data_IF_991259258298
#
_entry.id   IF_991259258298
#
_cell.length_a   1.000
_cell.length_b   1.000
_cell.length_c   1.000
_cell.angle_alpha   90.00
_cell.angle_beta   90.00
_cell.angle_gamma   90.00
#
_symmetry.space_group_name_H-M   'P 1'
#
loop_
_entity.id
_entity.type
_entity.pdbx_description
1 polymer ?
#
# COMPACT_ATOMS: atom_id res chain seq x y z
N UNK A 1 6.77 -12.02 -2.64
CA UNK A 1 8.06 -11.83 -2.59
C UNK A 1 8.60 -11.07 -4.11
N UNK A 2 8.78 -9.93 -4.00
CA UNK A 2 9.34 -9.53 -4.96
C UNK A 2 10.66 -10.11 -5.89
N UNK A 3 10.89 -10.07 -7.34
CA UNK A 3 11.76 -10.10 -8.12
C UNK A 3 12.99 -8.99 -8.11
N UNK A 4 14.04 -9.27 -8.08
CA UNK A 4 15.06 -8.40 -7.34
C UNK A 4 16.03 -8.14 -7.95
N UNK A 5 17.13 -7.37 -8.55
CA UNK A 5 18.05 -7.46 -9.32
C UNK A 5 19.02 -8.72 -9.44
N UNK A 6 19.58 -9.33 -7.53
CA UNK A 6 20.32 -10.34 -7.75
C UNK A 6 19.24 -11.29 -6.59
N UNK A 7 20.31 -12.76 -6.20
CA UNK A 7 19.22 -13.13 -5.72
C UNK A 7 18.71 -13.24 -4.03
N UNK A 8 17.13 -12.81 -4.09
CA UNK A 8 16.75 -13.06 -3.31
C UNK A 8 16.87 -13.32 -1.62
N UNK A 9 18.01 -14.33 -1.50
CA UNK A 9 19.06 -14.85 -0.30
C UNK A 9 19.83 -13.87 0.23
N UNK A 10 20.09 -12.58 -0.60
CA UNK A 10 21.05 -11.26 -0.09
C UNK A 10 20.08 -10.37 0.91
N UNK A 11 20.83 -10.54 1.95
CA UNK A 11 20.05 -9.53 3.24
C UNK A 11 19.36 -8.32 2.98
N UNK A 12 20.13 -7.62 1.50
CA UNK A 12 19.65 -6.52 1.30
C UNK A 12 18.06 -6.58 0.97
N UNK A 13 17.73 -7.77 0.49
CA UNK A 13 16.25 -7.95 0.05
C UNK A 13 15.27 -8.74 0.80
N UNK A 14 15.71 -8.60 2.52
CA UNK A 14 15.34 -9.14 3.64
C UNK A 14 14.25 -7.83 4.01
N UNK A 15 13.05 -8.24 4.45
CA UNK A 15 12.01 -7.60 5.26
C UNK A 15 11.85 -8.07 6.05
N UNK A 16 12.79 -8.90 7.38
CA UNK A 16 12.74 -9.55 8.74
C UNK A 16 12.18 -8.80 9.64
N UNK A 17 11.66 -9.89 10.21
CA UNK A 17 10.99 -9.48 11.15
C UNK A 17 11.35 -8.21 12.33
N UNK A 18 11.02 -6.82 12.74
CA UNK A 18 11.32 -6.12 13.83
C UNK A 18 12.32 -5.19 12.74
N UNK A 19 12.01 -4.88 11.37
CA UNK A 19 12.52 -4.04 10.20
C UNK A 19 11.92 -2.87 10.56
N UNK A 20 10.75 -2.58 10.47
CA UNK A 20 9.52 -1.38 10.70
C UNK A 20 8.81 -2.42 9.62
N UNK A 21 8.57 -3.45 9.24
CA UNK A 21 8.19 -3.64 8.44
C UNK A 21 6.45 -4.56 8.81
N UNK A 22 6.58 -5.41 9.88
CA UNK A 22 5.81 -6.05 10.33
C UNK A 22 4.22 -6.16 10.36
N UNK A 23 4.01 -4.84 10.11
CA UNK A 23 2.40 -4.44 9.31
C UNK A 23 2.17 -4.92 8.28
N UNK A 24 3.24 -5.15 7.26
CA UNK A 24 3.43 -5.75 6.07
C UNK A 24 2.91 -7.12 6.26
N UNK A 25 1.29 -7.28 5.83
CA UNK A 25 1.15 -8.76 6.02
C UNK A 25 0.96 -9.69 4.62
N UNK A 26 0.48 -10.82 4.87
CA UNK A 26 -0.03 -11.10 3.79
C UNK A 26 -1.77 -11.75 4.32
N UNK A 27 -2.05 -11.84 2.66
CA UNK A 27 -3.96 -11.43 2.91
C UNK A 27 -4.31 -12.82 1.98
N UNK A 28 -5.24 -13.75 2.77
CA UNK A 28 -5.59 -14.75 2.10
C UNK A 28 -6.81 -14.72 1.84
N UNK A 29 -7.71 -15.30 1.05
CA UNK A 29 -9.16 -14.98 0.54
C UNK A 29 -9.35 -16.45 -0.43
N UNK A 30 -9.91 -17.33 0.17
CA UNK A 30 -10.25 -18.34 -1.23
C UNK A 30 -9.52 -19.00 -2.13
N UNK A 31 -8.29 -19.31 -1.16
CA UNK A 31 -7.05 -19.48 -2.22
C UNK A 31 -6.73 -18.43 -3.13
N UNK A 32 -7.21 -17.49 -3.42
CA UNK A 32 -6.15 -16.11 -3.94
C UNK A 32 -5.14 -15.45 -2.46
N UNK A 33 -4.07 -14.83 -2.92
CA UNK A 33 -3.14 -14.71 -2.23
C UNK A 33 -2.36 -13.27 -2.77
N UNK A 34 -2.47 -12.93 -1.81
CA UNK A 34 -1.70 -11.07 -1.95
C UNK A 34 -0.95 -10.78 -0.51
N UNK A 35 -0.91 -9.38 -0.89
CA UNK A 35 0.11 -8.44 0.36
C UNK A 35 -0.71 -7.21 0.81
N UNK A 36 -0.65 -6.72 1.53
CA UNK A 36 -1.42 -5.89 2.11
C UNK A 36 -0.82 -4.73 3.51
N UNK A 37 -1.22 -3.85 4.05
CA UNK A 37 -0.43 -3.01 5.15
C UNK A 37 -1.07 -2.63 6.02
N UNK A 38 -1.00 -2.94 6.80
CA UNK A 38 -2.09 -2.14 8.39
C UNK A 38 -1.98 -0.97 8.80
N UNK A 39 -2.91 -0.20 8.35
CA UNK A 39 -3.28 1.42 8.78
C UNK A 39 -3.27 1.18 10.32
N UNK A 40 -2.91 3.26 10.20
CA UNK A 40 -2.70 3.56 11.73
C UNK A 40 -3.79 3.80 12.93
N UNK A 41 -5.27 3.15 12.53
CA UNK A 41 -6.14 2.56 13.54
C UNK A 41 -5.61 1.31 13.76
N UNK A 42 -4.97 0.27 13.25
CA UNK A 42 -4.44 -0.94 13.75
C UNK A 42 -5.60 -2.27 13.85
N UNK A 43 -6.85 -1.68 12.75
CA UNK A 43 -7.61 -2.60 12.85
C UNK A 43 -7.90 -2.61 10.86
N UNK A 44 -7.88 -1.72 10.52
CA UNK A 44 -8.03 -1.91 9.15
C UNK A 44 -6.60 -2.51 8.15
N UNK A 45 -6.27 -2.89 7.01
CA UNK A 45 -5.41 -3.57 6.16
C UNK A 45 -5.77 -2.28 4.60
N UNK A 46 -5.17 -1.64 4.57
CA UNK A 46 -4.72 -1.35 2.60
C UNK A 46 -4.49 -2.94 1.60
N UNK A 47 -4.82 -2.84 0.80
CA UNK A 47 -5.16 -4.19 0.07
C UNK A 47 -5.08 -4.13 -1.50
N UNK A 48 -5.46 -4.89 -2.71
CA UNK A 48 -5.91 -4.45 -3.50
C UNK A 48 -7.71 -5.24 -3.72
N UNK A 49 -8.14 -4.35 -4.57
CA UNK A 49 -9.34 -5.25 -4.98
C UNK A 49 -9.84 -6.24 -5.65
N UNK A 50 -8.98 -6.87 -6.32
CA UNK A 50 -8.67 -8.09 -7.29
C UNK A 50 -8.60 -9.00 -6.04
N UNK A 51 -8.05 -8.99 -5.17
CA UNK A 51 -7.88 -10.13 -4.13
C UNK A 51 -9.55 -11.00 -4.05
N UNK A 52 -10.42 -9.91 -4.27
CA UNK A 52 -12.08 -10.64 -3.52
C UNK A 52 -12.61 -10.53 -4.91
N UNK A 53 -13.11 -11.39 -5.33
CA UNK A 53 -13.43 -11.28 -6.69
C UNK A 53 -15.10 -11.78 -5.94
N UNK A 54 -16.01 -11.10 -6.46
CA UNK A 54 -17.23 -10.60 -6.02
C UNK A 54 -17.39 -10.59 -4.36
N UNK A 55 -16.44 -9.92 -4.08
CA UNK A 55 -16.71 -9.24 -2.58
C UNK A 55 -16.53 -10.30 -1.57
N UNK A 56 -16.36 -11.46 -2.03
CA UNK A 56 -16.60 -12.68 -1.02
C UNK A 56 -15.27 -12.55 0.23
N UNK A 57 -15.58 -12.92 1.21
CA UNK A 57 -15.22 -12.47 2.49
C UNK A 57 -14.90 -13.84 3.34
N UNK A 58 -14.05 -14.71 2.80
CA UNK A 58 -13.56 -16.08 3.49
C UNK A 58 -12.23 -16.20 3.67
N UNK A 59 -12.17 -15.10 4.13
CA UNK A 59 -10.26 -15.04 4.34
C UNK A 59 -9.25 -14.66 5.81
N UNK A 60 -7.95 -14.38 5.37
CA UNK A 60 -7.05 -13.89 6.79
C UNK A 60 -6.33 -13.31 6.39
N UNK A 61 -5.53 -12.38 7.27
CA UNK A 61 -4.82 -11.51 7.58
C UNK A 61 -3.69 -12.27 8.35
N UNK A 62 -2.40 -12.82 7.56
CA UNK A 62 -1.39 -12.95 8.44
C UNK A 62 -0.33 -11.71 9.18
N UNK A 63 -0.06 -11.90 10.34
CA UNK A 63 1.38 -11.20 10.90
C UNK A 63 2.43 -11.71 11.11
N UNK A 64 3.45 -11.66 10.69
CA UNK A 64 4.58 -12.37 11.17
C UNK A 64 5.77 -10.78 12.08
N UNK A 65 5.29 -10.99 13.23
CA UNK A 65 6.11 -9.72 14.23
C UNK A 65 7.03 -10.50 15.27
N UNK A 66 7.57 -9.89 16.44
CA UNK A 66 8.99 -10.55 17.28
C UNK A 66 8.02 -11.08 18.52
N UNK A 67 6.01 -10.75 18.28
CA UNK A 67 5.16 -12.11 19.28
C UNK A 67 5.47 -12.98 18.40
N UNK A 68 5.92 -13.49 17.26
CA UNK A 68 5.39 -14.68 16.40
C UNK A 68 4.07 -14.41 15.63
N UNK A 69 3.86 -15.28 14.84
CA UNK A 69 2.70 -15.33 13.89
C UNK A 69 1.30 -15.55 14.07
N UNK A 70 0.58 -14.78 14.02
CA UNK A 70 -0.96 -14.74 14.15
C UNK A 70 -1.74 -14.47 13.19
N UNK A 71 -2.47 -15.03 12.92
CA UNK A 71 -3.33 -14.63 11.81
C UNK A 71 -4.82 -14.56 12.68
N UNK A 72 -5.33 -13.33 11.87
CA UNK A 72 -6.83 -12.42 12.04
C UNK A 72 -8.04 -12.48 11.18
N UNK A 73 -8.94 -12.95 10.91
CA UNK A 73 -10.01 -13.15 10.37
C UNK A 73 -10.56 -11.88 9.78
N UNK A 74 -10.90 -12.14 8.51
CA UNK A 74 -11.81 -10.90 7.80
C UNK A 74 -13.10 -11.17 8.16
N UNK A 75 -13.23 -9.20 8.33
CA UNK A 75 -14.87 -9.59 8.82
C UNK A 75 -15.40 -8.65 7.97
N UNK A 76 -14.99 -8.12 7.02
CA UNK A 76 -15.54 -6.83 6.14
C UNK A 76 -14.11 -6.54 5.20
N UNK A 77 -14.90 -6.51 3.78
CA UNK A 77 -14.20 -5.78 2.94
C UNK A 77 -14.89 -4.89 2.30
N UNK A 78 -14.39 -3.74 1.91
CA UNK A 78 -14.84 -2.42 1.09
C UNK A 78 -13.90 -2.66 -0.50
N UNK A 79 -14.64 -2.78 -1.03
CA UNK A 79 -13.85 -2.57 -2.64
C UNK A 79 -14.40 -1.18 -3.16
N UNK A 80 -13.30 -0.70 -3.60
CA UNK A 80 -13.79 0.86 -4.68
C UNK A 80 -14.95 0.32 -5.55
N UNK A 81 -15.52 1.53 -5.17
CA UNK A 81 -17.08 1.39 -6.36
C UNK A 81 -16.91 1.07 -7.39
N UNK A 82 -16.02 1.72 -7.85
CA UNK A 82 -15.51 1.82 -9.57
C UNK A 82 -14.32 1.13 -10.08
N UNK A 83 -13.79 0.37 -8.83
CA UNK A 83 -13.14 -1.00 -9.35
C UNK A 83 -13.25 -1.62 -10.86
N UNK A 84 -12.80 -1.71 -11.87
CA UNK A 84 -13.05 -2.49 -13.09
C UNK A 84 -11.79 -3.33 -13.91
N UNK A 85 -12.43 -4.34 -14.77
CA UNK A 85 -11.34 -5.17 -15.23
C UNK A 85 -9.79 -4.88 -16.10
N UNK A 86 -10.31 -3.29 -15.90
CA UNK A 86 -8.63 -2.67 -17.05
C UNK A 86 -7.66 -2.26 -15.39
N UNK A 87 -7.95 -2.49 -14.17
CA UNK A 87 -7.49 -2.79 -12.89
C UNK A 87 -7.62 -0.81 -12.79
N UNK A 88 -8.20 -0.51 -12.87
CA UNK A 88 -8.63 1.02 -12.74
C UNK A 88 -9.37 1.17 -10.88
N UNK A 89 -8.91 2.05 -10.00
CA UNK A 89 -9.62 2.42 -9.03
C UNK A 89 -9.28 0.25 -8.23
N UNK A 90 -8.13 -0.33 -8.46
CA UNK A 90 -8.04 -1.80 -8.09
C UNK A 90 -7.51 -1.61 -6.35
N UNK A 91 -8.15 -1.13 -5.33
CA UNK A 91 -8.15 -1.09 -3.82
C UNK A 91 -9.09 -1.33 -3.16
N UNK A 92 -8.50 -1.78 -1.87
CA UNK A 92 -9.55 -2.33 -0.84
C UNK A 92 -9.39 -2.45 0.47
N UNK A 93 -10.32 -2.19 1.12
CA UNK A 93 -9.93 -1.76 2.77
C UNK A 93 -10.38 -3.22 3.36
N UNK A 94 -9.50 -3.56 3.87
CA UNK A 94 -10.64 -4.85 5.06
C UNK A 94 -10.46 -4.42 6.40
N UNK A 95 -11.49 -4.83 6.69
CA UNK A 95 -11.79 -5.03 8.63
C UNK A 95 -11.10 -6.49 9.31
N UNK A 96 -10.14 -6.33 10.19
CA UNK A 96 -9.88 -6.96 10.84
C UNK A 96 -10.84 -7.55 11.85
N UNK A 97 -11.05 -8.61 12.45
CA UNK A 97 -12.00 -9.18 13.44
C UNK A 97 -11.59 -9.18 14.54
N UNK A 98 -10.13 -8.56 15.30
CA UNK A 98 -9.58 -8.01 16.36
C UNK A 98 -8.63 -7.34 16.07
N UNK A 99 -8.27 -6.51 17.30
CA UNK A 99 -6.73 -5.70 16.62
C UNK A 99 -5.78 -6.53 16.53
N UNK A 100 -4.74 -5.64 15.38
CA UNK A 100 -3.55 -6.40 15.16
C UNK A 100 -2.48 -6.57 16.17
N UNK A 101 -1.90 -7.34 16.46
CA UNK A 101 -0.86 -7.18 17.60
C UNK A 101 0.11 -5.59 17.45
N UNK A 102 0.43 -5.74 18.87
CA UNK A 102 0.97 -4.89 19.32
C UNK A 102 2.11 -4.27 18.70
N UNK A 103 2.87 -5.19 18.29
CA UNK A 103 4.49 -5.13 18.05
C UNK A 103 4.05 -4.55 16.51
N UNK A 104 3.11 -5.33 15.53
CA UNK A 104 3.05 -4.42 14.25
C UNK A 104 3.11 -2.97 13.71
N UNK A 105 3.63 -3.07 12.58
CA UNK A 105 4.21 -1.47 12.74
C UNK A 105 2.53 -0.78 11.92
N UNK A 106 2.20 0.31 12.14
CA UNK A 106 0.96 1.16 11.63
C UNK A 106 1.10 2.06 11.00
N UNK A 107 1.10 1.87 9.55
CA UNK A 107 1.30 3.17 8.56
C UNK A 107 0.61 3.83 8.21
N UNK A 108 0.89 5.32 7.85
CA UNK A 108 0.04 6.57 7.21
C UNK A 108 0.15 6.08 5.86
N UNK A 109 -0.60 7.07 5.35
CA UNK A 109 -1.01 7.79 3.98
C UNK A 109 0.43 8.53 3.28
N UNK A 110 0.82 8.52 2.41
CA UNK A 110 1.55 9.53 1.30
C UNK A 110 0.63 10.24 0.99
N UNK A 111 0.20 11.88 1.05
CA UNK A 111 -0.78 12.90 0.94
C UNK A 111 -0.42 13.14 0.13
N UNK A 112 1.19 13.89 -0.48
CA UNK A 112 1.71 14.33 -1.46
C UNK A 112 1.49 14.08 -2.66
N UNK A 113 1.38 14.95 -3.55
CA UNK A 113 0.89 14.24 -5.18
C UNK A 113 2.48 14.39 -5.46
N UNK A 114 3.49 14.91 -5.25
CA UNK A 114 5.17 15.09 -5.93
C UNK A 114 5.70 13.97 -5.45
N UNK A 115 4.90 12.60 -6.36
CA UNK A 115 5.39 10.92 -6.31
C UNK A 115 6.44 10.46 -7.59
N UNK A 116 5.94 11.24 -8.67
CA UNK A 116 6.90 11.59 -9.76
C UNK A 116 8.35 11.74 -9.56
N UNK A 117 9.40 10.82 -9.88
CA UNK A 117 10.46 11.03 -9.55
C UNK A 117 10.78 10.44 -7.96
N UNK A 118 10.10 10.11 -7.61
CA UNK A 118 10.74 9.61 -5.89
C UNK A 118 10.73 7.91 -5.65
N UNK A 119 11.92 7.59 -5.54
CA UNK A 119 12.28 6.25 -5.05
C UNK A 119 11.40 5.89 -3.77
N UNK A 120 10.88 4.15 -3.91
CA UNK A 120 10.24 4.07 -3.52
C UNK A 120 10.85 2.43 -2.72
N UNK A 121 10.26 2.35 -1.32
CA UNK A 121 10.68 0.57 -1.33
C UNK A 121 9.16 -0.15 -1.36
N UNK A 122 8.97 -1.39 -1.74
CA UNK A 122 8.09 -1.97 -2.63
C UNK A 122 8.65 -3.33 -1.66
N UNK A 123 7.79 -3.83 -1.02
CA UNK A 123 7.19 -5.05 -0.17
C UNK A 123 6.32 -5.87 -0.06
N UNK A 124 7.03 -7.12 -0.24
CA UNK A 124 5.61 -8.18 -0.26
C UNK A 124 5.81 -9.29 -0.36
N UNK A 125 4.77 -10.65 -0.36
CA UNK A 125 4.88 -11.82 0.05
C UNK A 125 4.53 -12.98 -1.62
N UNK A 126 4.63 -12.12 -2.22
CA UNK A 126 4.90 -12.81 -3.59
C UNK A 126 5.51 -13.32 -4.17
N UNK A 127 5.95 -14.34 -5.31
CA UNK A 127 6.75 -15.38 -6.05
C UNK A 127 7.95 -14.48 -5.98
N UNK A 128 9.41 -15.56 -5.44
CA UNK A 128 10.19 -14.77 -5.20
C UNK A 128 11.11 -15.20 -6.82
N UNK A 129 12.44 -14.28 -7.57
CA UNK A 129 12.56 -14.19 -8.51
C UNK A 129 14.08 -13.17 -8.75
N UNK A 130 14.26 -13.38 -9.84
CA UNK A 130 15.42 -12.13 -10.14
C UNK A 130 14.86 -11.55 -11.23
N UNK A 131 15.43 -10.55 -11.79
CA UNK A 131 15.20 -9.77 -13.24
C UNK A 131 15.66 -10.82 -14.49
N UNK A 132 16.39 -11.26 -14.03
CA UNK A 132 17.09 -11.80 -15.24
C UNK A 132 16.35 -13.11 -15.58
N UNK A 133 16.26 -14.05 -14.68
CA UNK A 133 15.18 -15.26 -15.06
C UNK A 133 13.37 -14.82 -14.75
N UNK A 134 12.71 -13.65 -14.34
CA UNK A 134 11.63 -13.21 -13.93
C UNK A 134 11.08 -14.22 -12.53
N UNK A 135 9.96 -13.58 -12.56
CA UNK A 135 9.10 -14.96 -11.27
C UNK A 135 9.43 -16.01 -11.13
N UNK A 136 9.66 -17.43 -10.11
CA UNK A 136 9.45 -18.41 -10.08
C UNK A 136 8.20 -19.11 -9.41
N UNK A 137 7.32 -19.67 -10.38
CA UNK A 137 6.06 -19.68 -10.00
C UNK A 137 5.70 -21.55 -9.18
N UNK A 138 7.15 -21.70 -8.39
CA UNK A 138 7.02 -22.79 -7.46
C UNK A 138 6.58 -21.93 -6.18
N UNK A 139 5.54 -22.28 -5.79
CA UNK A 139 4.45 -21.53 -4.44
C UNK A 139 5.97 -21.99 -3.15
N UNK A 140 5.89 -21.55 -2.76
CA UNK A 140 6.79 -21.56 -1.22
C UNK A 140 5.57 -21.65 -0.49
N UNK A 141 5.83 -22.94 0.40
CA UNK A 141 4.73 -23.28 1.83
C UNK A 141 4.73 -22.21 2.77
N UNK A 142 6.65 -21.73 2.83
CA UNK A 142 6.61 -20.44 3.55
C UNK A 142 7.40 -19.17 2.68
N UNK A 143 5.83 -18.80 2.31
CA UNK A 143 6.47 -16.67 1.88
C UNK A 143 7.34 -16.49 2.67
N UNK A 144 8.44 -15.78 1.93
CA UNK A 144 9.26 -15.01 3.05
C UNK A 144 8.69 -13.37 2.70
N UNK A 145 8.80 -12.77 3.27
CA UNK A 145 8.26 -11.09 3.35
C UNK A 145 10.13 -10.55 2.67
N UNK A 146 9.60 -9.80 1.41
CA UNK A 146 10.86 -9.03 0.76
C UNK A 146 10.72 -7.82 0.77
N UNK A 147 11.62 -7.21 0.29
CA UNK A 147 11.64 -5.45 -0.32
C UNK A 147 12.88 -5.66 -1.18
N UNK A 148 12.34 -4.44 -1.97
CA UNK A 148 13.40 -4.15 -3.22
C UNK A 148 13.42 -2.58 -3.28
N UNK A 149 13.68 -1.82 -3.69
CA UNK A 149 13.39 -0.42 -4.60
C UNK A 149 13.24 -0.09 -5.46
N UNK A 150 12.58 1.34 -6.31
CA UNK A 150 12.31 1.45 -7.28
C UNK A 150 11.62 2.34 -7.65
N UNK A 151 11.87 3.27 -8.42
CA UNK A 151 11.45 4.70 -8.57
C UNK A 151 10.62 4.76 -9.43
N UNK A 152 9.18 5.99 -8.61
CA UNK A 152 8.07 5.90 -10.20
C UNK A 152 8.70 6.94 -10.92
N UNK A 153 7.88 6.71 -12.47
CA UNK A 153 9.11 7.18 -13.61
C UNK A 153 7.45 8.03 -14.37
N UNK A 154 6.33 7.75 -14.18
CA UNK A 154 5.57 8.23 -14.88
C UNK A 154 4.25 8.43 -14.09
N UNK A 155 3.76 9.02 -14.57
CA UNK A 155 1.95 8.97 -14.19
C UNK A 155 1.56 8.25 -15.02
N UNK A 156 0.31 6.90 -15.05
CA UNK A 156 0.19 6.51 -16.00
C UNK A 156 -0.88 7.02 -17.40
N UNK A 157 -1.18 8.33 -17.00
CA UNK A 157 -1.44 8.71 -18.49
C UNK A 157 -0.48 9.02 -19.29
N UNK A 158 0.45 8.94 -18.94
CA UNK A 158 1.68 9.58 -19.93
C UNK A 158 1.48 8.20 -20.98
N UNK A 159 1.62 6.90 -20.12
CA UNK A 159 1.96 5.47 -21.07
C UNK A 159 0.22 6.24 -21.81
N UNK A 160 -0.63 6.32 -21.45
CA UNK A 160 -2.06 6.13 -22.08
C UNK A 160 -1.77 6.86 -23.30
N UNK A 161 -1.10 8.38 -23.02
CA UNK A 161 -0.75 9.10 -24.27
C UNK A 161 0.21 8.92 -25.20
N UNK A 162 1.18 8.19 -25.10
CA UNK A 162 2.35 7.92 -25.74
C UNK A 162 1.61 6.45 -26.57
N UNK A 163 1.55 5.44 -25.86
CA UNK A 163 0.96 4.51 -26.42
C UNK A 163 -0.53 4.40 -27.48
N UNK A 164 -1.44 5.22 -26.70
CA UNK A 164 -2.58 5.04 -27.28
C UNK A 164 -3.31 4.21 -27.84
N UNK A 165 -3.90 3.58 -28.72
CA UNK A 165 -4.04 2.56 -29.55
C UNK A 165 -3.67 1.11 -29.36
N UNK A 166 -1.91 1.01 -29.05
CA UNK A 166 -1.59 0.01 -28.41
C UNK A 166 -1.28 -0.33 -26.98
N UNK A 167 -1.81 0.61 -25.92
CA UNK A 167 -2.17 0.39 -25.13
C UNK A 167 -3.40 -0.92 -25.00
N UNK A 168 -3.20 -2.13 -24.53
CA UNK A 168 -4.25 -3.37 -23.96
C UNK A 168 -5.71 -2.78 -23.23
N UNK A 169 -5.21 -1.89 -22.09
CA UNK A 169 -6.50 -1.79 -21.48
C UNK A 169 -6.23 0.25 -21.06
N UNK A 170 -7.48 0.81 -20.76
CA UNK A 170 -8.00 1.78 -20.61
C UNK A 170 -7.63 2.46 -19.46
N UNK A 171 -6.61 2.63 -18.82
CA UNK A 171 -6.19 3.39 -17.27
C UNK A 171 -6.66 4.71 -17.01
N UNK A 172 -6.99 4.88 -16.04
CA UNK A 172 -7.72 6.42 -15.89
C UNK A 172 -6.71 7.41 -15.60
N UNK A 173 -6.31 8.41 -16.10
CA UNK A 173 -4.83 8.93 -15.74
C UNK A 173 -5.08 9.88 -14.46
N UNK A 174 -4.20 10.04 -14.04
CA UNK A 174 -3.28 10.46 -12.60
C UNK A 174 -3.74 9.38 -11.10
N UNK A 175 -4.47 7.84 -11.69
CA UNK A 175 -4.77 7.05 -10.79
C UNK A 175 -3.41 5.82 -10.26
N UNK A 176 -2.83 6.18 -11.18
CA UNK A 176 -1.59 4.83 -11.09
C UNK A 176 -0.61 5.64 -11.02
N UNK A 177 0.39 5.56 -10.43
CA UNK A 177 1.93 5.28 -10.30
C UNK A 177 2.76 4.03 -11.13
N UNK A 178 3.14 4.52 -12.29
CA UNK A 178 3.94 3.49 -13.27
C UNK A 178 5.69 3.35 -12.73
N UNK A 179 6.29 2.29 -12.56
CA UNK A 179 7.89 2.28 -12.83
C UNK A 179 8.33 1.00 -13.69
N UNK A 180 9.13 0.71 -14.25
CA UNK A 180 10.00 0.14 -14.97
C UNK A 180 11.23 -0.79 -14.17
N UNK A 181 11.59 -2.14 -14.25
CA UNK A 181 12.46 -2.90 -13.77
C UNK A 181 13.58 -2.90 -14.49
N UNK A 182 14.65 -2.43 -14.27
CA UNK A 182 15.83 -1.87 -14.58
C UNK A 182 17.26 -2.73 -14.28
N UNK A 183 17.84 -3.16 -15.56
CA UNK A 183 19.56 -3.75 -15.01
C UNK A 183 20.73 -2.60 -15.53
N UNK A 184 20.29 -1.08 -15.40
CA UNK A 184 21.38 -0.21 -15.61
C UNK A 184 21.83 -0.19 -17.25
N UNK A 185 21.12 -1.18 -18.18
CA UNK A 185 21.22 -1.45 -19.32
C UNK A 185 19.86 -0.32 -20.40
N UNK A 186 20.43 0.74 -21.12
CA UNK A 186 19.09 0.94 -21.93
C UNK A 186 18.27 0.41 -22.72
N UNK A 187 19.04 -1.21 -23.11
CA UNK A 187 18.25 -1.89 -23.98
C UNK A 187 16.94 -2.55 -22.98
N UNK A 188 16.65 -2.11 -22.11
CA UNK A 188 15.55 -2.96 -20.60
C UNK A 188 15.24 -1.64 -20.19
N UNK A 189 15.55 -0.66 -20.40
CA UNK A 189 14.52 0.82 -20.15
C UNK A 189 13.70 0.93 -20.66
N UNK A 190 12.56 0.25 -19.86
CA UNK A 190 11.38 0.03 -20.71
C UNK A 190 10.60 1.68 -20.69
N UNK A 191 10.40 2.27 -20.22
CA UNK A 191 9.52 3.19 -20.00
C UNK A 191 10.67 4.66 -20.72
N UNK A 192 11.68 4.48 -20.60
CA UNK A 192 12.89 5.16 -21.51
C UNK A 192 12.35 5.13 -22.98
N UNK A 193 12.33 3.76 -23.21
CA UNK A 193 12.42 3.65 -24.48
C UNK A 193 11.06 3.27 -25.59
N UNK A 194 9.51 3.56 -24.46
CA UNK A 194 8.29 3.45 -24.87
C UNK A 194 8.06 4.86 -24.95
N UNK A 195 8.05 5.40 -23.74
CA UNK A 195 7.60 7.11 -23.45
C UNK A 195 8.84 8.05 -23.68
N UNK A 196 10.01 8.02 -23.50
CA UNK A 196 11.14 9.16 -23.64
C UNK A 196 11.40 9.02 -22.16
N UNK A 197 10.83 8.73 -20.95
CA UNK A 197 11.08 8.90 -19.46
C UNK A 197 12.25 8.16 -19.19
N UNK A 198 13.44 8.37 -19.47
CA UNK A 198 14.34 7.04 -19.20
C UNK A 198 15.21 7.72 -17.99
N UNK A 199 14.93 6.31 -17.18
CA UNK A 199 15.79 6.02 -15.81
C UNK A 199 16.71 4.89 -15.96
N UNK A 200 17.46 4.59 -15.41
CA UNK A 200 18.16 3.38 -15.19
C UNK A 200 18.51 2.73 -13.93
N UNK A 201 17.29 3.04 -13.02
CA UNK A 201 17.43 2.44 -11.88
C UNK A 201 17.85 2.27 -10.62
N UNK A 202 17.49 1.90 -9.72
CA UNK A 202 18.20 1.75 -8.29
C UNK A 202 19.51 0.71 -8.13
N UNK A 203 20.05 0.47 -9.59
CA UNK A 203 21.07 -0.58 -9.32
C UNK A 203 20.51 -1.90 -8.90
N UNK A 204 21.84 -2.44 -8.19
CA UNK A 204 21.71 -3.57 -7.27
C UNK A 204 20.50 -3.73 -6.21
N UNK A 205 19.87 -2.58 -5.68
CA UNK A 205 19.01 -2.66 -4.99
C UNK A 205 17.41 -2.44 -5.46
N UNK A 206 17.65 -2.66 -6.64
CA UNK A 206 16.17 -2.92 -7.44
C UNK A 206 15.19 -3.57 -7.29
N UNK A 207 13.96 -3.73 -7.32
CA UNK A 207 12.92 -5.03 -7.51
C UNK A 207 11.68 -4.49 -8.67
N UNK A 208 10.70 -5.48 -8.90
CA UNK A 208 9.92 -5.36 -9.34
C UNK A 208 8.50 -6.11 -8.58
N UNK A 209 7.40 -5.76 -8.49
CA UNK A 209 6.49 -6.68 -8.34
C UNK A 209 5.86 -8.03 -8.81
N UNK A 210 5.86 -8.98 -8.29
CA UNK A 210 5.62 -10.51 -8.64
C UNK A 210 4.44 -11.14 -8.54
N UNK A 211 3.79 -11.54 -8.65
CA UNK A 211 2.28 -12.32 -7.98
C UNK A 211 2.39 -12.97 -6.76
N UNK A 212 1.32 -12.06 -6.28
CA UNK A 212 0.93 -12.60 -4.95
C UNK A 212 1.99 -10.51 -4.06
N UNK A 213 2.47 -10.14 -4.76
CA UNK A 213 2.57 -8.72 -4.35
C UNK A 213 1.55 -7.83 -4.41
N UNK A 214 0.52 -8.04 -5.26
CA UNK A 214 -0.99 -7.21 -5.45
C UNK A 214 -1.50 -7.39 -3.96
N UNK A 215 -1.82 -5.56 -3.55
CA UNK A 215 -1.84 -4.81 -2.62
C UNK A 215 -0.79 -4.53 -1.77
N UNK A 216 0.24 -4.91 -1.77
CA UNK A 216 1.36 -4.65 -0.95
C UNK A 216 2.18 -3.15 -1.41
N UNK A 217 2.48 -2.61 -0.23
CA UNK A 217 3.00 -1.47 -0.23
C UNK A 217 4.02 -0.76 -1.21
N UNK A 218 3.92 0.13 -1.97
CA UNK A 218 5.03 1.03 -2.01
C UNK A 218 4.90 2.31 -1.26
N UNK A 219 6.42 2.46 -0.08
CA UNK A 219 6.86 3.42 0.99
C UNK A 219 7.84 4.36 0.07
N UNK A 220 7.11 5.48 0.29
CA UNK A 220 7.97 6.94 0.36
C UNK A 220 8.37 6.86 1.73
N UNK A 221 9.53 7.01 2.24
CA UNK A 221 9.92 6.83 4.08
C UNK A 221 9.24 6.04 4.49
N UNK A 222 8.48 6.27 5.14
CA UNK A 222 7.55 5.37 6.15
C UNK A 222 5.89 5.19 5.79
N UNK A 223 5.39 5.91 4.38
CA UNK A 223 4.39 6.54 4.23
C UNK A 223 3.80 5.54 3.40
N UNK A 224 2.78 5.02 3.10
CA UNK A 224 2.43 4.17 1.97
C UNK A 224 1.86 5.03 0.91
N UNK A 225 2.87 4.94 -0.36
CA UNK A 225 2.51 6.09 -1.72
C UNK A 225 1.83 5.35 -2.98
N UNK A 226 2.29 3.82 -2.89
CA UNK A 226 1.12 3.21 -3.92
C UNK A 226 1.01 2.09 -3.35
N UNK A 227 -0.14 1.25 -3.99
CA UNK A 227 -0.57 0.05 -3.58
C UNK A 227 -0.63 -0.77 -5.09
N UNK A 228 0.68 -2.17 -4.51
CA UNK A 228 0.89 -2.90 -6.04
C UNK A 228 -0.34 -3.23 -6.74
N UNK A 229 -0.80 -3.29 -7.89
CA UNK A 229 -1.57 -4.02 -8.88
C UNK A 229 -1.52 -4.84 -9.77
N UNK A 230 -0.76 -4.58 -11.10
CA UNK A 230 -0.44 -5.42 -11.74
C UNK A 230 1.05 -5.17 -12.71
N UNK A 231 1.37 -5.97 -13.38
CA UNK A 231 2.95 -5.98 -14.12
C UNK A 231 1.93 -6.08 -15.35
N UNK A 232 3.11 -5.30 -16.43
CA UNK A 232 3.10 -5.50 -17.73
C UNK A 232 3.91 -5.72 -18.35
N UNK A 233 4.26 -6.72 -19.53
CA UNK A 233 5.72 -6.68 -20.62
C UNK A 233 4.90 -6.20 -21.90
N UNK A 234 5.43 -4.79 -22.42
CA UNK A 234 4.76 -4.16 -23.48
C UNK A 234 5.67 -3.99 -24.41
N UNK A 235 5.41 -4.95 -25.87
CA UNK A 235 6.19 -4.43 -26.92
C UNK A 235 5.46 -3.77 -28.31
N UNK A 236 5.89 -2.90 -28.80
CA UNK A 236 5.58 -1.58 -29.58
C UNK A 236 7.03 -0.96 -30.51
N UNK A 237 5.98 -1.42 -31.80
CA UNK A 237 6.97 -0.54 -33.23
C UNK A 237 8.10 -1.05 -33.01
N UNK A 238 8.46 -2.95 -33.00
CA UNK A 238 9.58 -2.80 -33.26
C UNK A 238 10.82 -2.47 -31.92
N UNK A 239 10.10 -2.11 -30.54
CA UNK A 239 10.69 -1.80 -29.46
C UNK A 239 10.60 -2.89 -28.48
N UNK A 240 11.21 -3.99 -28.10
CA UNK A 240 10.85 -4.86 -27.02
C UNK A 240 11.84 -4.63 -25.91
N UNK A 241 11.46 -3.81 -24.89
CA UNK A 241 12.51 -3.96 -23.38
C UNK A 241 12.48 -4.86 -22.68
N UNK A 242 11.58 -5.76 -22.77
CA UNK A 242 11.77 -7.19 -22.01
C UNK A 242 12.54 -7.97 -22.50
N UNK A 243 13.60 -8.48 -21.35
CA UNK A 243 14.90 -9.48 -21.10
C UNK A 243 14.16 -10.78 -21.98
N UNK A 244 13.32 -11.56 -21.73
CA UNK A 244 12.72 -12.93 -22.01
C UNK A 244 11.58 -13.24 -22.99
N UNK A 245 11.09 -11.86 -23.45
CA UNK A 245 9.61 -12.25 -23.94
C UNK A 245 8.44 -12.69 -23.19
N UNK A 246 8.71 -13.00 -21.93
CA UNK A 246 7.53 -13.21 -20.79
C UNK A 246 7.08 -12.18 -20.01
N UNK A 247 5.75 -12.30 -19.70
CA UNK A 247 5.21 -11.07 -19.04
C UNK A 247 5.39 -12.37 -17.60
N UNK A 248 6.62 -12.44 -16.70
CA UNK A 248 6.96 -12.94 -15.38
C UNK A 248 7.95 -12.12 -14.48
N UNK A 249 7.64 -10.47 -14.67
CA UNK A 249 8.54 -9.93 -13.79
C UNK A 249 9.79 -9.82 -14.01
N UNK A 250 10.12 -9.80 -15.14
CA UNK A 250 11.89 -9.81 -15.34
C UNK A 250 12.14 -8.07 -16.07
N UNK A 251 13.33 -8.11 -16.03
CA UNK A 251 14.00 -6.30 -16.55
C UNK A 251 13.06 -6.07 -18.04
N UNK A 252 13.02 -5.13 -17.98
CA UNK A 252 11.74 -4.27 -19.32
C UNK A 252 10.63 -4.97 -19.27
N UNK A 253 9.87 -5.30 -17.83
CA UNK A 253 8.36 -5.11 -17.93
C UNK A 253 8.41 -3.60 -16.92
N UNK A 254 7.04 -3.21 -16.74
CA UNK A 254 6.32 -2.36 -15.66
C UNK A 254 5.69 -3.12 -14.98
N UNK A 255 5.32 -2.19 -13.64
CA UNK A 255 4.58 -2.23 -12.63
C UNK A 255 3.69 -1.15 -12.42
N UNK A 256 2.68 -1.51 -12.00
CA UNK A 256 1.49 -0.68 -11.77
C UNK A 256 0.90 -0.79 -10.26
N UNK A 257 1.35 0.92 -9.82
CA UNK A 257 0.56 0.81 -7.74
C UNK A 257 -0.11 1.70 -8.37
N UNK A 258 -1.79 1.48 -7.70
CA UNK A 258 -2.51 2.81 -7.41
C UNK A 258 -2.34 3.63 -6.43
N UNK A 259 -2.11 4.92 -6.90
CA UNK A 259 -1.77 6.55 -6.47
C UNK A 259 -2.39 6.75 -5.09
N UNK A 260 -1.90 6.14 -3.65
CA UNK A 260 -2.96 6.70 -2.89
C UNK A 260 -2.94 8.14 -2.20
N UNK A 261 -2.18 8.83 -2.78
CA UNK A 261 -2.71 10.45 -2.89
C UNK A 261 -3.66 10.77 -3.79
N UNK A 262 -4.43 10.43 -4.54
CA UNK A 262 -5.45 10.16 -5.07
C UNK A 262 -6.30 9.81 -4.88
N UNK A 263 -6.33 8.50 -3.92
CA UNK A 263 -7.78 7.86 -3.17
C UNK A 263 -7.77 8.35 -1.63
N UNK A 264 -6.86 9.10 -0.89
CA UNK A 264 -6.67 9.45 0.36
C UNK A 264 -8.01 9.79 1.13
N UNK A 265 -8.68 10.50 -0.12
CA UNK A 265 -10.13 10.81 0.51
C UNK A 265 -11.24 10.00 0.76
N UNK A 266 -11.03 8.79 -0.51
CA UNK A 266 -11.83 8.03 -0.02
C UNK A 266 -11.62 6.82 0.74
N UNK A 267 -10.12 7.19 1.13
CA UNK A 267 -9.50 5.98 2.26
C UNK A 267 -10.21 6.56 3.43
N UNK A 268 -10.11 7.54 3.87
CA UNK A 268 -9.80 8.61 5.00
C UNK A 268 -11.76 8.44 5.49
N UNK A 269 -12.70 8.75 4.38
CA UNK A 269 -13.80 8.88 4.80
C UNK A 269 -14.58 7.75 5.22
N UNK A 270 -13.83 6.53 4.67
CA UNK A 270 -14.17 5.25 4.87
C UNK A 270 -13.62 4.73 6.22
N UNK A 271 -12.67 5.20 6.33
CA UNK A 271 -11.78 4.57 7.68
C UNK A 271 -12.56 4.97 9.40
N UNK A 272 -13.45 6.76 8.92
CA UNK A 272 -14.15 7.18 9.70
C UNK A 272 -15.81 6.98 9.66
N UNK A 273 -16.66 6.15 8.87
CA UNK A 273 -17.67 5.57 9.16
C UNK A 273 -17.29 3.85 8.65
N UNK A 274 -16.38 3.21 8.67
CA UNK A 274 -16.14 1.74 9.21
C UNK A 274 -16.64 0.95 10.38
N UNK A 275 -16.46 1.81 11.34
CA UNK A 275 -16.52 1.12 12.62
C UNK A 275 -17.77 1.87 13.21
N UNK A 276 -19.07 1.51 13.42
CA UNK A 276 -19.96 1.86 14.04
C UNK A 276 -19.35 2.73 15.41
N UNK A 277 -18.55 2.09 15.82
CA UNK A 277 -18.47 2.90 17.03
C UNK A 277 -17.42 4.17 16.87
N UNK A 278 -16.98 4.87 15.74
CA UNK A 278 -16.29 5.72 15.91
C UNK A 278 -17.13 6.73 16.36
N UNK A 279 -16.67 7.96 17.31
CA UNK A 279 -17.60 8.98 17.42
C UNK A 279 -17.97 9.81 16.56
N UNK A 280 -19.47 10.25 16.02
CA UNK A 280 -19.55 11.60 15.37
C UNK A 280 -19.88 12.64 15.85
N UNK A 281 -19.47 13.05 17.19
CA UNK A 281 -19.87 14.24 17.62
C UNK A 281 -18.73 14.36 19.24
N UNK A 282 -18.18 15.06 19.86
CA UNK A 282 -18.00 15.85 20.83
C UNK A 282 -18.30 15.19 22.29
N UNK A 283 -19.58 14.71 22.05
CA UNK A 283 -20.40 14.24 23.40
C UNK A 283 -20.14 13.07 23.05
N UNK A 284 -19.81 12.15 21.73
CA UNK A 284 -19.81 10.77 22.34
C UNK A 284 -18.32 10.24 21.99
N UNK A 285 -17.18 11.26 22.48
CA UNK A 285 -15.94 11.05 22.91
C UNK A 285 -15.51 11.02 24.12
N UNK A 286 -15.32 8.75 24.63
CA UNK A 286 -14.77 8.46 25.72
C UNK A 286 -13.79 9.18 26.25
N UNK A 287 -13.92 10.07 27.71
CA UNK A 287 -13.17 10.91 28.23
C UNK A 287 -12.13 10.14 28.73
N UNK A 288 -12.73 8.38 29.34
CA UNK A 288 -11.28 7.77 30.10
C UNK A 288 -11.61 6.77 29.46
N UNK A 289 -10.67 5.84 29.29
CA UNK A 289 -10.18 4.04 28.89
C UNK A 289 -9.84 3.42 29.66
N UNK A 290 -10.52 2.32 30.13
CA UNK A 290 -9.72 0.92 31.20
C UNK A 290 -8.17 0.48 30.02
N UNK A 291 -7.23 0.15 30.79
CA UNK A 291 -6.41 -0.53 29.65
C UNK A 291 -6.99 -2.22 30.10
N UNK A 292 -7.09 -2.92 29.11
CA UNK A 292 -7.52 -3.95 28.49
C UNK A 292 -6.45 -5.05 28.98
N UNK A 293 -6.70 -6.60 29.13
CA UNK A 293 -5.80 -7.38 29.75
C UNK A 293 -5.47 -7.98 28.99
N UNK A 294 -5.70 -7.69 27.43
CA UNK A 294 -4.65 -7.98 26.42
C UNK A 294 -5.60 -7.34 25.34
N UNK A 295 -4.25 -7.20 24.01
CA UNK A 295 -5.06 -6.71 22.73
C UNK A 295 -5.09 -5.15 23.02
N UNK A 296 -5.55 -4.24 21.81
CA UNK A 296 -5.70 -3.02 21.97
C UNK A 296 -7.18 -2.79 21.91
N UNK A 297 -7.45 -1.32 22.92
CA UNK A 297 -8.93 -0.61 22.58
C UNK A 297 -8.37 0.72 21.82
N UNK A 298 -9.51 1.22 21.32
CA UNK A 298 -9.81 2.21 20.54
C UNK A 298 -10.00 3.48 21.15
N UNK A 299 -9.25 4.50 21.69
CA UNK A 299 -9.86 6.07 22.00
C UNK A 299 -9.64 6.76 20.87
N UNK A 300 -10.54 8.17 21.37
CA UNK A 300 -10.37 9.27 20.07
C UNK A 300 -10.29 10.21 20.45
N UNK A 301 -9.47 11.11 19.28
CA UNK A 301 -9.51 12.49 19.81
C UNK A 301 -10.66 13.73 18.52
N UNK A 302 -11.39 14.28 19.01
CA UNK A 302 -12.11 14.97 17.92
C UNK A 302 -11.70 16.32 17.83
N UNK A 303 -11.06 16.42 16.32
CA UNK A 303 -10.81 17.31 15.93
C UNK A 303 -11.96 18.48 14.64
N UNK A 304 -11.89 19.50 15.77
CA UNK A 304 -13.50 20.59 14.54
C UNK A 304 -12.86 21.61 14.01
N UNK A 305 -12.92 21.83 13.16
CA UNK A 305 -12.62 23.34 12.30
C UNK A 305 -14.05 24.21 12.33
N UNK A 306 -13.95 24.92 13.03
CA UNK A 306 -14.78 26.23 13.30
C UNK A 306 -14.78 27.48 12.47
N UNK A 307 -13.89 27.39 11.47
CA UNK A 307 -13.48 28.39 10.53
C UNK A 307 -14.11 28.48 8.88
N UNK A 308 -13.79 29.37 8.32
CA UNK A 308 -14.95 29.49 6.96
C UNK A 308 -13.94 29.04 5.90
N UNK A 309 -14.01 27.77 5.33
CA UNK A 309 -13.09 27.57 3.93
C UNK A 309 -13.41 28.84 2.99
N UNK A 310 -11.53 29.24 2.33
CA UNK A 310 -11.74 30.39 1.12
C UNK A 310 -12.48 29.99 -0.17
N UNK A 311 -12.27 28.12 -0.18
CA UNK A 311 -12.81 27.71 -1.29
C UNK A 311 -13.85 26.82 -0.55
N UNK A 312 -15.03 26.36 -1.47
CA UNK A 312 -15.92 25.36 -0.66
C UNK A 312 -14.50 23.80 -0.86
N UNK A 313 -13.99 23.84 -2.24
CA UNK A 313 -13.25 22.61 -2.34
C UNK A 313 -11.87 22.45 -1.58
N UNK A 314 -11.96 23.16 -0.71
CA UNK A 314 -10.67 23.25 -0.08
C UNK A 314 -10.47 22.13 0.94
N UNK A 315 -9.56 21.31 1.02
CA UNK A 315 -9.42 20.45 1.88
C UNK A 315 -8.13 21.27 3.13
N UNK A 316 -8.59 20.76 4.50
CA UNK A 316 -8.22 21.45 5.93
C UNK A 316 -6.99 20.60 6.65
N UNK A 317 -5.90 20.90 6.37
CA UNK A 317 -4.98 19.72 7.17
C UNK A 317 -4.89 20.24 8.44
N UNK A 318 -4.36 19.45 9.44
CA UNK A 318 -3.61 19.28 10.64
C UNK A 318 -2.72 18.14 10.38
N UNK A 319 -1.76 18.38 11.28
CA UNK A 319 -0.85 17.79 11.45
C UNK A 319 -0.96 17.28 13.44
N UNK A 320 -0.67 16.08 13.59
CA UNK A 320 -0.78 15.39 14.80
C UNK A 320 0.33 14.38 15.57
N UNK A 321 0.27 14.34 16.45
CA UNK A 321 1.46 13.66 17.55
C UNK A 321 0.61 13.85 18.87
N UNK A 322 0.86 12.28 19.19
CA UNK A 322 0.47 12.25 20.36
C UNK A 322 2.05 12.38 21.38
N UNK A 323 1.76 12.66 22.53
CA UNK A 323 3.13 13.12 23.65
C UNK A 323 2.10 11.95 25.13
N UNK A 324 3.91 11.57 25.68
CA UNK A 324 3.63 11.26 26.76
C UNK A 324 3.42 12.40 27.80
N UNK A 325 2.39 11.87 28.92
CA UNK A 325 2.16 12.87 29.88
C UNK A 325 2.42 11.61 31.31
N UNK A 326 0.81 11.30 31.80
CA UNK A 326 1.19 10.29 32.81
C UNK A 326 0.81 9.06 31.80
N UNK A 327 0.56 9.06 31.09
CA UNK A 327 0.11 7.95 30.01
C UNK A 327 1.53 7.98 29.29
N UNK A 328 2.18 6.76 29.02
CA UNK A 328 3.55 7.15 28.37
C UNK A 328 3.29 6.02 27.00
N UNK A 329 3.75 5.71 25.79
CA UNK A 329 4.26 5.23 24.61
C UNK A 329 4.92 4.31 24.89
N UNK A 330 3.78 2.45 24.22
CA UNK A 330 4.59 1.90 24.16
C UNK A 330 4.38 0.84 25.84
N UNK A 331 3.99 1.54 26.45
CA UNK A 331 3.35 0.47 27.66
C UNK A 331 1.82 1.14 27.86
N UNK A 332 1.69 1.96 28.11
CA UNK A 332 -0.38 2.20 28.01
C UNK A 332 -1.00 2.42 26.58
N UNK A 333 -0.42 3.42 25.41
CA UNK A 333 -0.88 3.33 24.46
C UNK A 333 0.26 2.93 22.86
N UNK A 334 0.28 3.41 22.36
CA UNK A 334 0.89 3.22 20.74
C UNK A 334 0.98 4.82 20.48
N UNK A 335 2.42 4.94 20.27
CA UNK A 335 2.54 6.02 19.87
C UNK A 335 1.45 6.54 18.20
N UNK A 336 1.05 7.66 18.01
CA UNK A 336 0.42 7.84 17.07
C UNK A 336 0.31 9.20 16.70
N UNK A 337 1.21 9.25 15.29
CA UNK A 337 1.22 10.82 14.61
C UNK A 337 0.76 10.70 13.23
N UNK A 338 0.55 12.04 12.64
CA UNK A 338 0.43 11.89 11.21
C UNK A 338 -0.45 13.11 10.70
N UNK A 339 -1.29 13.36 9.47
CA UNK A 339 -2.02 14.50 8.92
C UNK A 339 -3.46 13.73 9.11
N UNK A 340 -4.04 14.74 9.77
CA UNK A 340 -5.87 14.68 9.12
C UNK A 340 -6.20 15.85 8.13
N UNK A 341 -6.70 15.13 7.34
CA UNK A 341 -7.44 16.02 6.47
C UNK A 341 -9.12 16.05 6.52
N UNK A 342 -9.91 17.29 6.48
CA UNK A 342 -10.88 17.14 6.54
C UNK A 342 -11.53 17.89 5.60
N UNK A 343 -12.16 17.16 4.22
CA UNK A 343 -12.48 16.90 2.87
C UNK A 343 -13.61 18.36 2.61
N UNK A 344 -13.81 18.93 1.62
CA UNK A 344 -15.33 19.31 1.28
C UNK A 344 -16.27 19.42 1.90
N UNK A 345 -17.03 19.88 2.48
CA UNK A 345 -18.39 19.40 3.55
C UNK A 345 -18.09 18.63 4.95
N UNK A 346 -16.70 18.55 5.44
CA UNK A 346 -15.95 18.18 6.66
C UNK A 346 -16.01 18.63 7.59
N UNK A 347 -16.59 19.40 8.69
CA UNK A 347 -15.96 19.85 9.75
C UNK A 347 -15.27 19.73 11.12
N UNK A 348 -15.41 18.00 11.03
CA UNK A 348 -14.42 18.07 11.95
C UNK A 348 -14.28 16.10 11.67
N UNK A 349 -13.19 15.73 12.02
CA UNK A 349 -13.02 14.28 12.26
C UNK A 349 -12.29 13.57 13.55
N UNK A 350 -12.58 12.09 13.71
CA UNK A 350 -11.59 11.53 15.03
C UNK A 350 -10.32 11.09 14.30
N UNK A 351 -9.15 11.44 15.61
CA UNK A 351 -7.60 10.45 15.54
C UNK A 351 -7.89 9.44 16.37
N UNK A 352 -7.76 8.22 16.06
CA UNK A 352 -7.87 6.98 17.05
C UNK A 352 -6.52 6.52 17.24
N UNK A 353 -6.56 6.47 18.95
CA UNK A 353 -5.47 5.79 19.07
C UNK A 353 -5.75 4.75 19.97
N UNK A 354 -4.61 3.76 19.45
CA UNK A 354 -4.89 2.51 20.39
C UNK A 354 -4.26 2.73 21.81
N UNK A 355 -4.79 2.03 22.62
CA UNK A 355 -4.97 2.11 24.57
C UNK A 355 -4.34 0.51 24.32
N UNK A 356 -2.79 0.47 25.45
CA UNK A 356 -2.53 -1.42 25.46
C UNK A 356 -3.70 -1.80 26.42
#
# INVERSE_FOLDING_TARGET
MVTTTSSYTNSRYRADVGLGYDGVVRVSNGGVFGTGSLLFDGRTVLTAAHLFPNGNVNGKVRFETQQGISEISITKVLIHPNYDTDANNDLAIIQLSSPAPVTANRYNLHRDTADIGSTFTLIGYGQKGTGASGADSTTSSNPLRLKAKNSFDIDVAVLKETLRSGLAWNPEPGTQLIADFDNGATANDALGRLTFSSDLGEGIDEGMLAPGDSGGPAFIGNEIAGIGSYTAAIARLGVNPDIDDKKNSSFGEIGAWQRVSYYQQWIDQNLRTYDARTPKTINAIQKEINEGASGTSLTYFLVQFSGIRSNPNQIVSVDYATKNGTAVAGEDYLETHGRLNLYPGENHAVIPVEVI
#
